data_IF_691919378742
#
_entry.id   IF_691919378742
#
_cell.length_a   1.000
_cell.length_b   1.000
_cell.length_c   1.000
_cell.angle_alpha   90.00
_cell.angle_beta   90.00
_cell.angle_gamma   90.00
#
_symmetry.space_group_name_H-M   'P 1'
#
loop_
_entity.id
_entity.type
_entity.pdbx_description
1 polymer ?
#
# COMPACT_ATOMS: atom_id res chain seq x y z
N UNK A 1 27.40 21.72 10.53
CA UNK A 1 26.33 21.22 9.82
C UNK A 1 25.61 19.82 11.19
N UNK A 2 24.51 20.13 11.01
CA UNK A 2 23.39 19.09 11.70
C UNK A 2 23.44 17.78 11.12
N UNK A 3 24.33 16.98 11.90
CA UNK A 3 24.03 15.64 11.72
C UNK A 3 22.52 14.80 11.82
N UNK A 4 22.24 14.12 11.26
CA UNK A 4 20.77 13.29 11.22
C UNK A 4 21.06 11.38 11.49
N UNK A 5 20.37 10.63 12.10
CA UNK A 5 20.68 9.47 11.91
C UNK A 5 19.48 8.90 10.97
N UNK A 6 20.04 8.08 10.05
CA UNK A 6 19.67 7.08 9.40
C UNK A 6 19.77 6.00 9.06
N UNK A 7 18.71 4.71 8.87
CA UNK A 7 19.21 2.98 8.75
C UNK A 7 19.86 2.80 6.92
N UNK A 8 20.72 2.43 7.18
CA UNK A 8 21.10 2.09 5.88
C UNK A 8 20.84 1.07 5.37
N UNK A 9 20.84 0.70 4.42
CA UNK A 9 21.26 -1.00 3.36
C UNK A 9 22.44 -0.58 3.18
N UNK A 10 23.70 -1.36 3.42
CA UNK A 10 25.01 -1.25 3.20
C UNK A 10 25.46 -2.24 1.65
N UNK A 11 24.58 -3.04 1.78
CA UNK A 11 24.51 -4.50 0.72
C UNK A 11 23.71 -4.97 1.08
N UNK A 12 23.41 -5.45 -0.28
CA UNK A 12 22.50 -6.64 -0.53
C UNK A 12 22.03 -7.43 0.44
N UNK A 13 20.90 -8.20 0.72
CA UNK A 13 21.08 -9.40 1.80
C UNK A 13 21.54 -8.95 3.07
N UNK A 14 22.10 -8.31 3.70
CA UNK A 14 22.98 -7.92 5.31
C UNK A 14 21.83 -6.91 5.67
N UNK A 15 22.06 -7.34 7.11
CA UNK A 15 21.68 -5.91 8.19
C UNK A 15 21.58 -4.67 7.74
N UNK A 16 20.61 -3.73 8.29
CA UNK A 16 20.72 -2.27 7.99
C UNK A 16 22.02 -2.19 9.00
N UNK A 17 22.94 -0.73 8.70
CA UNK A 17 23.10 -0.36 9.59
C UNK A 17 22.77 1.33 9.82
N UNK A 18 22.32 1.43 11.38
CA UNK A 18 22.59 2.94 11.78
C UNK A 18 23.88 3.78 11.54
N UNK A 19 23.95 4.99 11.33
CA UNK A 19 24.69 5.86 10.50
C UNK A 19 24.16 7.24 11.16
N UNK A 20 25.08 8.03 10.70
CA UNK A 20 24.70 9.42 10.96
C UNK A 20 25.17 10.24 9.38
N UNK A 21 24.38 11.17 8.79
CA UNK A 21 24.75 11.72 7.64
C UNK A 21 24.46 13.36 7.59
N UNK A 22 24.88 14.16 6.64
CA UNK A 22 24.30 15.77 6.73
C UNK A 22 22.65 15.42 6.66
N UNK A 23 22.27 16.54 7.56
CA UNK A 23 20.69 16.86 7.61
C UNK A 23 20.69 17.80 6.27
N UNK A 24 19.97 17.13 5.16
CA UNK A 24 19.33 18.01 3.98
C UNK A 24 18.78 19.13 4.19
N UNK A 25 18.69 20.34 3.13
CA UNK A 25 18.33 21.54 2.71
C UNK A 25 17.07 21.49 1.74
N UNK A 26 16.06 21.94 1.78
CA UNK A 26 15.35 21.73 0.41
C UNK A 26 15.78 22.21 -0.16
N UNK A 27 15.58 22.08 -1.74
CA UNK A 27 15.67 23.01 -2.48
C UNK A 27 14.58 23.79 -3.30
N UNK A 28 14.18 24.11 -3.92
CA UNK A 28 13.05 25.36 -4.40
C UNK A 28 11.76 24.88 -4.30
N UNK A 29 11.44 23.54 -4.72
CA UNK A 29 10.40 22.93 -4.79
C UNK A 29 10.32 21.82 -4.10
N UNK A 30 11.20 21.80 -2.81
CA UNK A 30 11.22 21.05 -1.81
C UNK A 30 10.70 20.94 -0.66
N UNK A 31 10.28 19.86 0.41
CA UNK A 31 10.11 19.79 1.65
C UNK A 31 10.72 19.28 2.15
N UNK A 32 11.39 19.76 3.78
CA UNK A 32 12.33 19.01 4.94
C UNK A 32 11.08 18.43 5.45
N UNK A 33 10.95 17.17 5.79
CA UNK A 33 9.96 16.44 6.31
C UNK A 33 10.90 15.38 7.93
N UNK A 34 10.26 16.03 8.94
CA UNK A 34 10.66 15.62 9.99
C UNK A 34 9.97 14.80 10.05
N UNK A 35 10.48 13.03 10.39
CA UNK A 35 10.03 11.89 9.69
C UNK A 35 9.75 11.55 11.68
N UNK A 36 7.83 11.17 11.61
CA UNK A 36 7.32 10.84 12.71
C UNK A 36 7.48 9.23 13.12
N UNK A 37 6.67 8.51 12.09
CA UNK A 37 6.61 7.56 11.66
C UNK A 37 6.60 7.21 10.29
N UNK A 38 7.70 5.80 10.39
CA UNK A 38 8.02 5.12 8.96
C UNK A 38 7.45 3.62 9.20
N UNK A 39 6.37 3.57 8.39
CA UNK A 39 5.24 2.04 8.32
C UNK A 39 6.23 1.13 7.12
N UNK A 40 7.12 0.05 7.82
CA UNK A 40 7.52 -0.87 6.67
C UNK A 40 5.92 -1.70 6.09
N UNK A 41 6.44 -1.64 5.07
CA UNK A 41 5.87 -2.43 4.18
C UNK A 41 5.86 -4.63 3.66
N UNK A 42 4.72 -4.73 3.48
CA UNK A 42 4.93 -6.12 4.06
C UNK A 42 6.59 -6.76 3.03
N UNK A 43 6.83 -6.18 1.79
CA UNK A 43 7.32 -6.81 1.24
C UNK A 43 8.96 -6.44 1.39
N UNK A 44 8.92 -5.12 2.12
CA UNK A 44 10.42 -4.57 2.33
C UNK A 44 11.71 -5.64 2.90
N UNK A 45 11.32 -6.89 4.00
CA UNK A 45 12.09 -7.69 3.75
C UNK A 45 12.50 -8.73 2.67
N UNK A 46 11.62 -8.74 1.31
CA UNK A 46 11.68 -9.87 0.53
C UNK A 46 12.60 -8.81 -0.61
N UNK A 47 12.08 -7.81 -0.63
CA UNK A 47 13.09 -5.98 -1.41
C UNK A 47 14.80 -6.42 -1.17
N UNK A 48 14.83 -6.11 0.22
CA UNK A 48 16.58 -6.09 1.10
C UNK A 48 17.07 -7.47 0.70
N UNK A 49 16.49 -8.56 0.82
CA UNK A 49 16.97 -9.86 0.42
C UNK A 49 16.95 -10.26 -0.90
N UNK A 50 16.09 -10.42 -1.90
CA UNK A 50 15.58 -10.83 -3.25
C UNK A 50 15.62 -9.85 -4.52
N UNK A 51 15.65 -8.66 -3.86
CA UNK A 51 15.67 -7.74 -4.75
C UNK A 51 14.16 -7.37 -5.29
N UNK A 52 14.04 -6.34 -6.37
CA UNK A 52 12.79 -6.06 -6.14
C UNK A 52 11.88 -6.55 -7.72
N UNK A 53 12.14 -8.04 -8.51
CA UNK A 53 11.85 -8.47 -9.37
C UNK A 53 12.36 -7.68 -10.78
N UNK A 54 11.92 -8.56 -12.03
CA UNK A 54 12.67 -7.96 -12.84
C UNK A 54 12.23 -6.75 -14.18
N UNK A 55 11.61 -6.13 -13.25
CA UNK A 55 11.05 -4.74 -13.54
C UNK A 55 11.59 -3.73 -13.31
N UNK A 56 12.17 -4.10 -12.02
CA UNK A 56 12.26 -2.84 -11.22
C UNK A 56 14.33 -3.10 -10.54
N UNK A 57 14.44 -1.86 -10.20
CA UNK A 57 15.85 -2.11 -9.96
C UNK A 57 15.84 -1.33 -9.07
N UNK A 58 16.89 -1.60 -7.74
CA UNK A 58 17.44 -1.16 -6.02
C UNK A 58 17.79 0.25 -6.21
N UNK A 59 17.95 1.43 -5.65
CA UNK A 59 18.59 2.60 -5.20
C UNK A 59 20.37 1.86 -5.19
N UNK A 60 21.34 3.10 -5.44
CA UNK A 60 22.72 2.91 -5.47
C UNK A 60 22.49 2.61 -4.00
N UNK A 61 23.91 1.55 -3.25
CA UNK A 61 24.55 1.68 -2.21
C UNK A 61 25.58 2.18 -2.03
N UNK A 62 25.26 2.70 -1.00
CA UNK A 62 24.66 2.78 0.63
C UNK A 62 23.34 3.54 0.27
N UNK A 63 22.59 2.90 0.67
CA UNK A 63 20.90 3.54 0.57
C UNK A 63 20.16 3.75 2.01
N UNK A 64 19.92 5.08 2.39
CA UNK A 64 18.93 5.14 3.55
C UNK A 64 17.86 4.87 2.91
N UNK A 65 17.40 3.31 3.50
CA UNK A 65 16.09 2.80 3.17
C UNK A 65 14.83 2.96 3.66
N UNK A 66 13.69 2.68 2.46
CA UNK A 66 12.13 3.03 3.28
C UNK A 66 11.39 4.17 2.52
N UNK A 67 9.88 3.68 2.06
CA UNK A 67 9.06 4.20 1.24
C UNK A 67 7.84 5.31 2.27
N UNK A 68 7.56 4.64 2.69
CA UNK A 68 6.15 5.22 3.73
C UNK A 68 6.67 5.63 4.50
N UNK A 69 6.21 7.00 4.84
CA UNK A 69 6.54 8.71 5.91
C UNK A 69 5.65 8.53 6.32
N UNK A 70 5.26 9.35 7.46
CA UNK A 70 4.25 10.82 7.99
C UNK A 70 4.86 11.18 8.88
N UNK A 71 4.56 12.40 9.02
CA UNK A 71 5.68 13.39 10.04
C UNK A 71 5.41 14.75 10.13
N UNK A 72 6.10 15.68 10.15
CA UNK A 72 5.94 17.21 10.49
C UNK A 72 6.68 18.13 9.44
N UNK A 73 6.73 19.19 8.76
CA UNK A 73 7.23 20.10 7.60
C UNK A 73 8.15 20.77 8.60
N UNK A 74 8.90 20.42 8.56
CA UNK A 74 10.33 21.05 9.17
C UNK A 74 10.52 22.30 8.32
N UNK A 75 10.95 22.43 7.07
CA UNK A 75 11.13 23.67 6.07
C UNK A 75 10.50 23.59 4.82
N UNK A 76 10.36 24.22 4.00
CA UNK A 76 9.73 24.39 2.91
C UNK A 76 11.04 25.63 1.69
N UNK A 77 11.06 25.20 0.42
CA UNK A 77 11.70 25.87 -0.24
C UNK A 77 10.61 27.04 -0.96
N UNK A 78 12.02 28.01 -1.30
CA UNK A 78 11.07 29.27 -1.68
C UNK A 78 10.22 29.58 -2.74
N UNK A 79 9.86 28.23 -3.42
CA UNK A 79 8.77 28.42 -4.37
C UNK A 79 8.18 27.12 -4.27
N UNK A 80 7.92 26.35 -2.92
CA UNK A 80 6.61 25.81 -2.25
C UNK A 80 5.30 26.72 -1.89
N UNK A 81 4.29 26.39 -2.20
CA UNK A 81 2.95 27.16 -2.33
C UNK A 81 2.24 26.65 -1.35
N UNK A 82 1.36 26.53 -0.60
CA UNK A 82 0.14 25.91 0.12
C UNK A 82 0.67 25.14 1.16
N UNK A 83 2.08 24.67 1.34
CA UNK A 83 2.57 24.59 2.73
C UNK A 83 3.88 25.13 3.72
N UNK A 84 3.30 25.01 4.38
CA UNK A 84 4.45 25.19 5.68
C UNK A 84 4.75 24.69 6.68
N UNK A 85 6.03 24.64 7.44
CA UNK A 85 6.48 24.01 8.72
C UNK A 85 5.20 24.35 9.83
N UNK A 86 5.60 22.94 10.63
CA UNK A 86 4.28 22.48 11.38
C UNK A 86 2.85 21.61 10.74
N UNK A 87 3.39 21.98 9.79
CA UNK A 87 2.06 20.76 8.73
C UNK A 87 2.37 19.70 8.91
N UNK A 88 1.37 18.86 9.64
CA UNK A 88 1.46 17.30 9.61
C UNK A 88 0.56 16.54 8.37
N UNK A 89 1.55 15.71 7.64
CA UNK A 89 2.16 15.26 6.12
C UNK A 89 2.31 13.72 5.93
N UNK A 90 1.93 12.84 5.17
CA UNK A 90 1.79 11.77 4.31
C UNK A 90 2.88 12.55 3.30
N UNK A 91 4.44 11.42 3.27
CA UNK A 91 4.87 11.79 2.31
C UNK A 91 4.59 10.39 1.29
N UNK A 92 4.23 10.91 0.38
CA UNK A 92 4.21 9.76 -1.43
C UNK A 92 5.66 9.41 -1.50
N UNK A 93 5.74 8.20 -1.64
CA UNK A 93 7.04 7.55 -2.13
C UNK A 93 7.19 7.45 -3.20
N UNK A 94 5.88 8.00 -4.17
CA UNK A 94 5.73 7.80 -5.78
C UNK A 94 6.80 9.00 -6.47
N UNK A 95 7.96 9.27 -7.08
CA UNK A 95 8.47 10.29 -7.30
C UNK A 95 8.43 9.85 -8.86
N UNK A 96 7.87 10.89 -9.58
CA UNK A 96 7.82 10.63 -11.21
C UNK A 96 8.52 11.60 -11.89
N UNK A 97 8.72 11.50 -13.05
CA UNK A 97 9.53 12.64 -14.19
C UNK A 97 9.39 13.68 -14.87
N UNK A 98 7.83 13.71 -14.22
CA UNK A 98 6.59 15.37 -14.76
C UNK A 98 6.54 15.28 -15.65
N UNK A 99 7.30 14.38 -16.84
CA UNK A 99 7.24 15.38 -17.97
C UNK A 99 6.60 14.10 -18.91
N UNK A 100 7.05 13.04 -18.93
CA UNK A 100 6.07 11.81 -19.81
C UNK A 100 4.75 11.59 -19.76
N UNK A 101 3.96 11.22 -20.54
CA UNK A 101 2.67 11.27 -21.51
C UNK A 101 2.10 10.76 -20.22
N UNK A 102 2.00 9.83 -19.60
CA UNK A 102 1.16 9.37 -18.50
C UNK A 102 1.27 10.69 -17.06
N UNK A 103 2.66 11.78 -17.10
CA UNK A 103 2.60 12.77 -16.18
C UNK A 103 1.58 13.65 -16.38
N UNK A 104 1.77 13.99 -18.30
CA UNK A 104 0.92 15.10 -18.47
C UNK A 104 -0.56 14.62 -18.31
N UNK A 105 -1.05 13.29 -18.34
CA UNK A 105 -2.54 13.20 -17.99
C UNK A 105 -2.71 13.34 -16.80
N UNK A 106 -1.94 13.65 -16.00
CA UNK A 106 -2.55 13.90 -14.17
C UNK A 106 -1.74 12.69 -13.95
N UNK A 107 -1.45 11.51 -14.75
CA UNK A 107 -1.50 9.54 -14.06
C UNK A 107 -0.13 9.47 -13.78
N UNK A 108 0.45 10.31 -12.60
CA UNK A 108 1.79 10.08 -11.93
C UNK A 108 2.45 8.95 -12.07
N UNK A 109 1.35 8.06 -11.16
CA UNK A 109 1.73 6.55 -10.74
C UNK A 109 1.64 5.61 -11.92
N UNK A 110 1.63 6.44 -13.14
CA UNK A 110 1.27 5.52 -14.15
C UNK A 110 3.22 5.41 -14.82
N UNK A 111 3.84 6.54 -14.18
CA UNK A 111 4.87 7.18 -15.10
C UNK A 111 6.18 5.99 -15.23
N UNK A 112 6.42 5.95 -16.32
CA UNK A 112 7.22 4.55 -17.15
C UNK A 112 8.80 5.01 -16.52
N UNK A 113 9.21 6.15 -15.85
CA UNK A 113 10.44 6.74 -15.35
C UNK A 113 10.40 6.66 -14.06
N UNK A 114 8.96 6.32 -13.42
CA UNK A 114 8.95 7.06 -11.87
C UNK A 114 9.32 5.80 -10.64
N UNK A 115 9.29 6.07 -9.62
CA UNK A 115 10.22 5.35 -8.72
C UNK A 115 9.26 5.38 -7.28
N UNK A 116 9.88 4.23 -6.26
CA UNK A 116 9.17 4.77 -5.22
C UNK A 116 10.75 5.09 -4.29
N UNK A 117 10.43 5.87 -3.90
CA UNK A 117 11.75 7.06 -3.39
C UNK A 117 12.90 6.00 -2.20
N UNK A 118 14.10 6.01 -2.81
CA UNK A 118 14.78 5.18 -1.95
C UNK A 118 14.36 2.99 -1.78
N UNK A 119 13.90 3.05 -2.74
CA UNK A 119 12.90 1.82 -2.11
C UNK A 119 13.50 0.66 -3.25
N UNK A 120 12.73 1.35 -5.03
CA UNK A 120 12.73 0.30 -6.10
C UNK A 120 12.78 1.67 -7.11
N UNK A 121 13.04 1.75 -8.48
CA UNK A 121 12.40 2.62 -9.45
C UNK A 121 12.29 1.79 -10.99
N UNK A 122 11.79 2.22 -11.87
CA UNK A 122 12.10 1.60 -12.90
C UNK A 122 13.13 1.07 -13.81
N UNK A 123 13.56 -0.12 -14.25
CA UNK A 123 15.06 -0.40 -14.66
C UNK A 123 15.10 0.24 -16.08
N UNK A 124 15.13 0.72 -16.32
CA UNK A 124 15.87 1.99 -16.95
C UNK A 124 17.00 3.02 -16.71
N UNK A 125 17.62 3.65 -17.63
CA UNK A 125 18.20 5.00 -17.48
C UNK A 125 17.74 5.99 -16.51
N UNK A 126 16.46 6.40 -17.31
CA UNK A 126 15.93 7.55 -16.61
C UNK A 126 15.05 7.32 -15.52
N UNK A 127 14.69 5.90 -15.13
CA UNK A 127 14.07 5.39 -13.64
C UNK A 127 15.50 5.70 -12.85
N UNK A 128 16.92 5.58 -13.44
CA UNK A 128 17.57 4.99 -12.16
C UNK A 128 17.94 6.69 -11.94
N UNK A 129 17.94 7.41 -12.82
CA UNK A 129 18.04 8.87 -12.55
C UNK A 129 17.00 9.61 -11.99
N UNK A 130 15.99 9.54 -12.15
CA UNK A 130 14.82 9.48 -11.53
C UNK A 130 14.99 9.23 -9.84
N UNK A 131 15.30 7.62 -9.48
CA UNK A 131 15.54 7.22 -8.35
C UNK A 131 16.64 7.75 -7.53
N UNK A 132 17.65 8.12 -7.98
CA UNK A 132 18.96 8.74 -6.98
C UNK A 132 18.46 10.33 -6.99
N UNK A 133 17.56 10.88 -7.36
CA UNK A 133 16.89 12.14 -7.18
C UNK A 133 16.74 12.38 -5.43
N UNK A 134 15.98 11.46 -5.12
CA UNK A 134 15.47 11.23 -3.54
C UNK A 134 16.11 9.88 -3.01
N UNK A 135 17.99 10.24 -2.56
CA UNK A 135 17.87 8.78 -2.18
C UNK A 135 18.19 8.20 -0.51
N UNK A 136 17.12 9.17 0.14
CA UNK A 136 16.57 9.43 1.50
C UNK A 136 15.63 8.70 1.49
N UNK A 137 15.25 7.58 1.90
CA UNK A 137 14.34 6.97 2.29
C UNK A 137 13.31 7.31 4.23
N UNK A 138 12.33 6.94 4.09
CA UNK A 138 11.79 6.70 5.33
C UNK A 138 12.22 6.50 6.26
N UNK A 139 13.52 6.03 6.39
CA UNK A 139 14.19 5.41 7.68
C UNK A 139 15.12 6.15 7.83
N UNK A 140 14.90 7.49 8.24
CA UNK A 140 15.35 8.82 8.42
C UNK A 140 14.90 9.89 9.60
N UNK A 141 15.65 10.49 10.17
CA UNK A 141 15.21 10.86 10.89
C UNK A 141 14.37 12.46 9.91
N UNK A 142 14.77 12.69 9.08
CA UNK A 142 14.68 13.85 8.08
C UNK A 142 14.84 13.18 6.71
N UNK A 143 13.92 13.51 5.55
CA UNK A 143 13.67 13.30 4.30
C UNK A 143 13.27 14.13 3.25
N UNK A 144 13.67 14.91 2.22
CA UNK A 144 13.20 15.67 0.94
C UNK A 144 12.81 15.01 0.21
N UNK A 145 11.17 15.59 0.49
CA UNK A 145 10.29 15.57 -1.17
C UNK A 145 9.95 16.86 -2.15
N UNK A 146 9.11 16.47 -3.05
CA UNK A 146 8.83 17.44 -4.04
C UNK A 146 7.79 18.08 -3.29
N UNK A 147 7.03 19.27 -3.53
CA UNK A 147 6.03 19.82 -2.55
C UNK A 147 4.73 19.10 -2.88
N UNK A 148 4.36 18.54 -4.39
CA UNK A 148 3.50 17.94 -5.21
C UNK A 148 3.69 16.36 -4.81
N UNK A 149 4.14 15.65 -3.74
CA UNK A 149 4.09 14.32 -3.47
C UNK A 149 3.61 14.53 -1.50
N UNK A 150 3.68 15.60 -1.41
CA UNK A 150 2.66 15.94 0.02
C UNK A 150 1.21 16.19 0.54
N UNK A 151 0.81 15.20 1.14
CA UNK A 151 -0.58 15.25 1.99
C UNK A 151 -0.40 16.01 2.90
N UNK A 152 -1.15 16.73 3.03
CA UNK A 152 -1.95 17.18 4.29
C UNK A 152 -2.81 16.03 5.40
N UNK A 153 -2.57 15.90 6.68
CA UNK A 153 -3.03 15.31 7.43
C UNK A 153 -3.91 15.87 8.41
N UNK A 154 -4.74 15.80 8.22
CA UNK A 154 -5.67 16.86 9.43
C UNK A 154 -5.58 15.72 10.88
N UNK A 155 -5.56 16.92 12.12
CA UNK A 155 -5.40 16.12 13.52
C UNK A 155 -6.11 15.01 13.88
N UNK A 156 -6.92 14.33 13.21
CA UNK A 156 -7.90 13.55 13.78
C UNK A 156 -7.23 12.00 13.34
N UNK A 157 -6.71 12.25 12.33
CA UNK A 157 -5.99 10.85 11.78
C UNK A 157 -4.28 10.37 12.77
N UNK A 158 -4.47 10.01 13.54
CA UNK A 158 -3.10 9.80 13.89
C UNK A 158 -1.21 9.30 12.95
N UNK A 159 -0.39 9.75 13.74
CA UNK A 159 0.75 9.78 12.70
C UNK A 159 1.21 8.67 12.31
N UNK A 160 0.71 7.39 13.26
CA UNK A 160 1.16 5.70 12.89
C UNK A 160 0.27 5.43 11.97
N UNK A 161 -0.66 5.48 11.67
CA UNK A 161 -1.80 4.93 10.85
C UNK A 161 -1.58 6.01 9.26
N UNK A 162 -1.63 7.17 9.48
CA UNK A 162 -0.96 7.86 8.56
C UNK A 162 0.50 7.45 7.55
N UNK A 163 0.98 7.17 8.20
CA UNK A 163 2.46 6.38 8.20
C UNK A 163 2.36 4.93 7.03
N UNK A 164 0.80 4.63 7.33
CA UNK A 164 0.47 3.15 6.35
C UNK A 164 -0.62 3.91 5.09
N UNK A 165 -0.75 5.08 4.92
CA UNK A 165 -1.66 5.26 3.87
C UNK A 165 -1.03 4.76 2.24
N UNK A 166 0.24 4.47 2.29
CA UNK A 166 0.42 4.17 0.96
C UNK A 166 0.32 2.83 0.43
N UNK A 167 -0.06 1.39 1.49
CA UNK A 167 -1.15 0.60 1.36
C UNK A 167 -2.46 0.82 1.74
N UNK A 168 -2.93 1.96 2.29
CA UNK A 168 -4.52 2.00 2.02
C UNK A 168 -4.78 2.36 1.34
N UNK A 169 -3.98 3.84 0.68
CA UNK A 169 -3.80 4.11 -0.59
C UNK A 169 -4.52 3.38 -1.59
N UNK A 170 -3.49 2.32 -1.99
CA UNK A 170 -3.68 1.51 -2.99
C UNK A 170 -4.57 0.49 -2.87
N UNK A 171 -5.27 0.21 -1.41
CA UNK A 171 -6.66 -0.95 -1.70
C UNK A 171 -7.78 0.30 -2.12
N UNK A 172 -7.80 1.58 -1.61
CA UNK A 172 -8.40 2.62 -1.59
C UNK A 172 -8.53 2.87 -3.67
N UNK A 173 -7.83 3.00 -4.28
CA UNK A 173 -7.74 2.87 -5.90
C UNK A 173 -8.00 1.47 -6.31
N UNK A 174 -7.75 0.40 -5.76
CA UNK A 174 -8.16 -0.86 -6.10
C UNK A 174 -9.26 -0.92 -6.19
N UNK A 175 -9.98 -0.43 -4.96
CA UNK A 175 -11.32 -0.48 -4.72
C UNK A 175 -12.51 0.32 -6.03
N UNK A 176 -12.21 1.53 -5.80
CA UNK A 176 -12.57 2.37 -6.71
C UNK A 176 -12.40 2.13 -8.28
N UNK A 177 -11.09 1.45 -8.66
CA UNK A 177 -10.96 0.43 -10.01
C UNK A 177 -12.11 -0.57 -10.32
N UNK A 178 -12.15 -1.35 -9.32
CA UNK A 178 -13.45 -2.34 -9.33
C UNK A 178 -14.54 -2.32 -9.42
N UNK A 179 -14.90 -0.62 -9.30
CA UNK A 179 -15.82 0.26 -9.34
C UNK A 179 -16.97 0.26 -8.23
N UNK A 180 -16.01 -0.30 -6.57
CA UNK A 180 -16.87 -0.71 -5.46
C UNK A 180 -17.62 0.98 -5.38
N UNK A 181 -18.91 0.77 -4.53
CA UNK A 181 -19.54 1.63 -4.29
C UNK A 181 -20.90 1.14 -3.26
N UNK A 182 -21.63 2.05 -3.28
CA UNK A 182 -23.05 1.67 -1.76
C UNK A 182 -24.25 0.98 -3.09
N UNK A 183 -24.31 -0.17 -2.28
CA UNK A 183 -25.29 -1.41 -2.81
C UNK A 183 -24.48 -2.57 -3.25
N UNK A 184 -23.22 -2.26 -3.66
CA UNK A 184 -22.36 -3.08 -3.64
C UNK A 184 -22.17 -4.40 -3.06
N UNK A 185 -21.62 -5.66 -3.59
CA UNK A 185 -20.86 -6.71 -2.84
C UNK A 185 -19.89 -7.28 -3.42
N UNK A 186 -18.67 -7.39 -2.16
CA UNK A 186 -17.19 -7.62 -2.35
C UNK A 186 -16.81 -8.87 -2.11
N UNK A 187 -16.05 -9.68 -2.87
CA UNK A 187 -14.77 -10.34 -2.37
C UNK A 187 -13.90 -10.06 -2.53
N UNK A 188 -12.95 -10.25 -1.36
CA UNK A 188 -11.49 -10.21 -1.13
C UNK A 188 -11.15 -11.34 -0.66
N UNK A 189 -9.72 -11.51 -1.92
CA UNK A 189 -8.97 -12.62 -1.54
C UNK A 189 -7.66 -12.57 -1.29
N UNK A 190 -7.51 -12.79 -0.11
CA UNK A 190 -6.14 -12.55 0.69
C UNK A 190 -6.59 -11.50 1.89
N UNK A 191 -7.87 -11.71 2.43
CA UNK A 191 -8.21 -10.56 3.13
C UNK A 191 -7.47 -10.37 4.62
N UNK A 192 -7.18 -11.32 5.29
CA UNK A 192 -6.05 -11.15 6.32
C UNK A 192 -4.80 -10.56 6.03
N UNK A 193 -4.44 -10.13 5.08
CA UNK A 193 -3.54 -9.53 4.55
C UNK A 193 -3.39 -7.92 4.85
N UNK A 194 -2.42 -7.09 4.92
CA UNK A 194 -2.45 -5.58 5.06
C UNK A 194 -3.60 -4.96 3.99
N UNK A 195 -3.33 -5.37 2.25
CA UNK A 195 -3.93 -4.80 1.57
C UNK A 195 -5.59 -5.29 2.34
N UNK A 196 -5.76 -6.38 2.16
CA UNK A 196 -6.96 -6.94 2.72
C UNK A 196 -7.84 -6.46 4.07
N UNK A 197 -7.13 -6.42 4.78
CA UNK A 197 -7.81 -5.60 6.33
C UNK A 197 -8.45 -4.05 5.76
N UNK A 198 -7.06 -3.39 5.14
CA UNK A 198 -7.91 -1.97 4.50
C UNK A 198 -8.73 -1.98 3.27
N UNK A 199 -9.11 -2.85 2.93
CA UNK A 199 -10.13 -3.45 1.92
C UNK A 199 -11.38 -3.25 2.38
N UNK A 200 -11.33 -3.92 3.34
CA UNK A 200 -12.55 -4.09 4.58
C UNK A 200 -13.29 -2.85 4.88
N UNK A 201 -12.39 -2.38 5.80
CA UNK A 201 -12.55 -0.96 6.37
C UNK A 201 -13.41 0.37 4.85
N UNK A 202 -12.40 -0.16 3.89
CA UNK A 202 -12.28 0.80 2.65
C UNK A 202 -14.44 0.33 2.00
N UNK A 203 -14.15 -0.69 2.21
CA UNK A 203 -14.92 -1.36 1.11
C UNK A 203 -17.19 -1.09 1.79
N UNK A 204 -16.38 -0.95 3.65
CA UNK A 204 -17.42 -0.67 4.68
C UNK A 204 -17.49 1.10 4.09
N UNK A 205 -17.07 1.80 4.58
CA UNK A 205 -16.74 3.19 4.46
C UNK A 205 -17.60 3.53 2.97
N UNK A 206 -17.33 2.71 1.73
CA UNK A 206 -17.97 2.91 0.38
C UNK A 206 -19.13 2.46 0.28
N UNK A 207 -20.02 2.23 1.21
CA UNK A 207 -20.90 1.34 1.44
C UNK A 207 -21.58 0.11 0.22
N UNK A 208 -20.51 -0.56 0.82
CA UNK A 208 -20.91 -1.77 0.22
C UNK A 208 -22.11 -3.12 1.06
N UNK A 209 -22.50 -3.57 0.76
CA UNK A 209 -23.90 -4.38 1.52
C UNK A 209 -23.85 -5.91 1.46
N UNK A 210 -22.47 -5.99 1.06
CA UNK A 210 -21.77 -7.63 1.66
C UNK A 210 -20.07 -7.89 1.52
N UNK A 211 -19.75 -8.38 2.24
CA UNK A 211 -18.08 -8.51 1.99
C UNK A 211 -17.86 -10.19 2.39
N UNK A 212 -16.90 -10.36 1.36
CA UNK A 212 -16.72 -11.90 1.60
C UNK A 212 -15.27 -11.67 1.45
N UNK A 213 -14.74 -12.63 2.94
CA UNK A 213 -13.02 -12.42 3.14
C UNK A 213 -12.61 -13.81 3.02
N UNK A 214 -12.06 -14.30 2.23
CA UNK A 214 -11.10 -15.55 2.10
C UNK A 214 -9.53 -15.41 2.50
N UNK A 215 -9.31 -15.93 3.41
CA UNK A 215 -7.71 -16.36 4.21
C UNK A 215 -7.26 -17.58 4.54
N UNK A 216 -5.97 -17.21 5.34
CA UNK A 216 -5.34 -18.65 5.82
C UNK A 216 -5.44 -18.54 7.52
N UNK A 217 -5.32 -17.32 8.08
CA UNK A 217 -5.43 -17.35 9.97
C UNK A 217 -7.18 -17.04 10.26
N UNK A 218 -7.73 -18.37 10.89
CA UNK A 218 -8.90 -18.42 11.58
C UNK A 218 -9.15 -17.21 12.56
N UNK A 219 -7.95 -16.50 13.27
CA UNK A 219 -8.25 -15.63 14.53
C UNK A 219 -8.68 -14.59 13.68
N UNK A 220 -7.69 -14.34 12.85
CA UNK A 220 -7.52 -13.08 12.08
C UNK A 220 -8.87 -12.35 11.37
N UNK A 221 -9.56 -14.29 10.57
CA UNK A 221 -10.78 -13.83 10.11
C UNK A 221 -12.03 -13.41 11.22
N UNK A 222 -11.64 -13.96 12.44
CA UNK A 222 -12.94 -13.83 13.39
C UNK A 222 -12.88 -12.76 13.31
N UNK A 223 -11.95 -11.89 13.55
CA UNK A 223 -11.53 -10.27 13.87
C UNK A 223 -12.00 -9.53 12.70
N UNK A 224 -11.82 -9.76 11.32
CA UNK A 224 -12.36 -9.27 10.19
C UNK A 224 -13.73 -9.14 10.31
N UNK A 225 -14.70 -10.55 10.74
CA UNK A 225 -15.94 -10.97 10.95
C UNK A 225 -17.00 -9.68 11.90
N UNK A 226 -15.93 -9.14 12.98
CA UNK A 226 -16.65 -8.48 13.78
C UNK A 226 -16.39 -7.11 13.42
N UNK A 227 -15.44 -7.10 12.50
CA UNK A 227 -15.44 -5.33 11.92
C UNK A 227 -16.93 -4.67 11.58
N UNK A 228 -18.07 -5.25 11.47
CA UNK A 228 -19.31 -4.79 10.76
C UNK A 228 -20.74 -5.80 11.78
N UNK A 229 -21.58 -5.20 11.65
CA UNK A 229 -23.09 -5.76 11.61
C UNK A 229 -22.77 -6.98 11.76
N UNK A 230 -23.85 -7.89 12.34
CA UNK A 230 -23.64 -9.41 11.84
C UNK A 230 -24.40 -9.46 10.47
N UNK A 231 -23.70 -10.79 9.85
CA UNK A 231 -23.92 -11.06 8.67
C UNK A 231 -23.46 -10.16 7.30
N UNK A 232 -23.26 -8.36 7.86
CA UNK A 232 -22.31 -8.10 6.96
C UNK A 232 -21.36 -8.64 6.26
N UNK A 233 -20.54 -9.10 6.88
CA UNK A 233 -19.18 -9.75 6.36
C UNK A 233 -19.24 -11.46 6.45
N UNK A 234 -18.82 -12.25 5.40
CA UNK A 234 -18.82 -13.23 5.66
C UNK A 234 -17.68 -14.29 5.59
N UNK A 235 -16.48 -14.55 6.61
CA UNK A 235 -15.28 -15.42 5.89
C UNK A 235 -15.36 -16.75 5.72
N UNK A 236 -13.70 -17.16 5.11
CA UNK A 236 -13.81 -18.56 5.32
C UNK A 236 -12.34 -18.67 5.00
N UNK A 237 -11.86 -19.39 5.75
CA UNK A 237 -10.25 -19.97 5.55
C UNK A 237 -10.18 -20.75 4.06
N UNK A 238 -8.95 -20.78 3.61
CA UNK A 238 -8.55 -21.11 2.19
C UNK A 238 -8.47 -22.82 2.66
N UNK A 239 -7.76 -22.89 4.10
CA UNK A 239 -7.44 -24.43 4.53
C UNK A 239 -8.82 -25.43 4.88
N UNK A 240 -9.91 -24.45 4.67
CA UNK A 240 -10.88 -25.55 4.90
C UNK A 240 -11.60 -26.09 4.38
N UNK A 241 -11.82 -27.33 4.43
CA UNK A 241 -12.12 -28.38 3.11
C UNK A 241 -13.51 -27.97 2.52
N UNK A 242 -13.69 -28.19 1.37
CA UNK A 242 -14.75 -28.13 0.04
C UNK A 242 -14.63 -26.69 -0.78
N UNK A 243 -15.47 -26.56 -2.13
CA UNK A 243 -14.77 -25.65 -2.62
C UNK A 243 -15.35 -24.17 -2.28
N UNK A 244 -14.33 -23.11 -2.60
CA UNK A 244 -14.66 -21.99 -2.23
C UNK A 244 -15.83 -21.28 -3.28
N UNK A 245 -15.44 -21.86 -4.38
CA UNK A 245 -16.73 -20.74 -5.27
C UNK A 245 -18.27 -21.46 -5.11
N UNK A 246 -18.42 -22.74 -4.50
CA UNK A 246 -19.45 -23.24 -4.08
C UNK A 246 -19.95 -22.00 -2.84
N UNK A 247 -18.66 -21.91 -1.60
CA UNK A 247 -19.06 -21.40 -0.86
C UNK A 247 -19.98 -19.35 -1.07
N UNK A 248 -18.80 -19.15 -1.83
CA UNK A 248 -19.30 -17.86 -2.51
C UNK A 248 -20.48 -17.60 -3.25
N UNK A 249 -21.23 -18.63 -3.96
CA UNK A 249 -21.93 -18.78 -4.75
C UNK A 249 -23.62 -18.97 -3.40
N UNK A 250 -23.09 -19.66 -2.44
CA UNK A 250 -23.96 -19.69 -1.55
C UNK A 250 -24.47 -18.15 -0.53
N UNK A 251 -23.29 -17.60 -0.28
CA UNK A 251 -23.09 -16.71 0.59
C UNK A 251 -23.86 -15.60 -0.47
N UNK A 252 -23.89 -15.65 -1.76
CA UNK A 252 -24.49 -14.93 -3.03
C UNK A 252 -26.02 -15.10 -3.13
N UNK A 253 -26.62 -16.41 -3.20
CA UNK A 253 -27.72 -16.70 -3.66
C UNK A 253 -27.61 -17.11 -4.70
N UNK A 254 -26.35 -17.52 -5.14
CA UNK A 254 -26.19 -18.23 -6.50
C UNK A 254 -25.55 -17.56 -7.50
N UNK A 255 -25.61 -16.17 -7.62
CA UNK A 255 -25.62 -14.52 -8.05
C UNK A 255 -24.57 -14.20 -8.48
N UNK A 256 -23.30 -14.81 -7.43
CA UNK A 256 -21.84 -14.05 -6.87
C UNK A 256 -21.73 -12.62 -6.88
N UNK A 257 -20.53 -12.65 -6.00
CA UNK A 257 -20.26 -11.23 -5.97
C UNK A 257 -19.86 -9.92 -7.18
N UNK A 258 -20.38 -8.46 -7.08
CA UNK A 258 -20.35 -7.56 -7.84
C UNK A 258 -19.05 -7.41 -8.18
N UNK A 259 -17.68 -7.60 -7.50
CA UNK A 259 -16.34 -7.20 -7.19
C UNK A 259 -15.57 -7.96 -6.48
N UNK A 260 -14.28 -8.36 -6.70
CA UNK A 260 -13.15 -9.33 -6.49
C UNK A 260 -11.88 -8.06 -6.48
N UNK A 261 -11.59 -7.98 -4.97
CA UNK A 261 -10.59 -7.40 -4.63
C UNK A 261 -9.49 -8.71 -4.54
N UNK A 262 -8.65 -8.57 -5.43
CA UNK A 262 -7.14 -10.05 -5.23
C UNK A 262 -6.17 -9.17 -4.66
N UNK A 263 -5.60 -10.06 -3.19
CA UNK A 263 -4.26 -8.98 -2.48
C UNK A 263 -3.65 -10.30 -2.88
N UNK A 264 -3.85 -11.69 -3.30
CA UNK A 264 -2.55 -12.41 -2.94
C UNK A 264 -1.57 -12.19 -3.68
N UNK A 265 -0.39 -12.04 -2.80
CA UNK A 265 1.01 -11.93 -3.46
C UNK A 265 1.82 -13.21 -3.53
N UNK A 266 3.42 -13.13 -3.31
CA UNK A 266 4.24 -14.25 -2.98
C UNK A 266 3.81 -14.74 -2.33
N UNK A 267 3.86 -16.51 -2.44
CA UNK A 267 3.29 -18.14 -1.91
C UNK A 267 1.77 -17.81 -2.01
N UNK A 268 0.97 -16.65 -3.04
CA UNK A 268 -0.41 -17.29 -3.21
C UNK A 268 -0.45 -17.76 -4.75
N UNK A 269 -1.63 -18.49 -5.08
CA UNK A 269 -1.57 -19.61 -6.27
C UNK A 269 -2.97 -18.97 -7.06
N UNK A 270 -2.32 -18.73 -8.44
CA UNK A 270 -3.28 -18.07 -9.59
C UNK A 270 -4.80 -18.62 -9.84
N UNK A 271 -4.04 -20.19 -10.08
CA UNK A 271 -5.52 -20.95 -10.02
C UNK A 271 -6.60 -20.89 -8.91
N UNK A 272 -6.30 -20.44 -8.33
CA UNK A 272 -7.55 -20.07 -6.95
C UNK A 272 -8.28 -18.51 -7.65
N UNK A 273 -7.27 -17.27 -7.69
CA UNK A 273 -7.84 -16.08 -8.22
C UNK A 273 -8.60 -16.67 -9.98
N UNK A 274 -8.16 -17.42 -10.32
CA UNK A 274 -9.06 -17.81 -11.59
C UNK A 274 -10.30 -18.17 -11.67
N UNK A 275 -10.69 -19.46 -10.28
CA UNK A 275 -11.70 -19.96 -9.74
C UNK A 275 -12.42 -18.83 -9.67
N UNK A 276 -12.00 -17.58 -8.64
CA UNK A 276 -12.72 -16.17 -7.80
C UNK A 276 -13.55 -15.79 -8.89
N UNK A 277 -12.51 -15.49 -10.24
CA UNK A 277 -12.56 -14.39 -11.21
C UNK A 277 -14.58 -15.08 -11.83
N UNK A 278 -14.39 -16.60 -11.88
CA UNK A 278 -15.36 -17.47 -12.29
C UNK A 278 -16.92 -17.16 -11.85
N UNK A 279 -16.32 -16.64 -10.70
CA UNK A 279 -17.70 -16.84 -9.04
C UNK A 279 -18.28 -15.50 -9.67
N UNK A 280 -18.12 -14.69 -10.46
CA UNK A 280 -18.68 -13.26 -9.94
C UNK A 280 -19.69 -13.36 -10.83
N UNK A 281 -20.61 -11.92 -10.16
CA UNK A 281 -21.76 -11.61 -10.95
C UNK A 281 -22.04 -11.64 -12.36
N UNK A 282 -22.97 -10.78 -13.17
CA UNK A 282 -22.75 -10.15 -14.48
C UNK A 282 -22.22 -9.18 -14.30
N UNK A 283 -21.27 -8.66 -15.49
CA UNK A 283 -20.98 -7.23 -14.96
C UNK A 283 -19.89 -7.37 -14.03
N UNK A 284 -19.44 -8.12 -13.42
CA UNK A 284 -18.24 -8.33 -12.39
C UNK A 284 -17.15 -7.89 -12.41
N UNK A 285 -16.58 -7.35 -11.51
CA UNK A 285 -15.31 -6.72 -11.89
C UNK A 285 -13.80 -6.84 -10.87
N UNK A 286 -13.00 -7.34 -11.69
CA UNK A 286 -11.39 -7.88 -10.89
C UNK A 286 -10.37 -6.48 -10.91
N UNK A 287 -10.15 -6.47 -9.58
CA UNK A 287 -8.93 -5.12 -9.44
C UNK A 287 -7.58 -6.73 -8.98
N UNK A 288 -6.59 -6.78 -9.29
CA UNK A 288 -5.52 -7.98 -9.20
C UNK A 288 -4.93 -7.01 -8.53
N UNK A 289 -4.44 -6.57 -7.48
CA UNK A 289 -3.66 -5.14 -6.36
C UNK A 289 -2.50 -5.58 -5.18
N UNK A 290 -2.03 -7.15 -5.68
CA UNK A 290 -0.91 -7.45 -4.97
C UNK A 290 -0.14 -7.84 -6.32
N UNK A 291 1.43 -7.52 -6.21
CA UNK A 291 2.42 -8.20 -7.01
C UNK A 291 3.15 -9.54 -6.22
N UNK A 292 3.25 -10.49 -7.43
CA UNK A 292 4.17 -11.50 -6.62
C UNK A 292 3.38 -12.58 -6.80
N UNK A 293 2.41 -12.98 -7.14
CA UNK A 293 2.02 -14.20 -7.32
C UNK A 293 2.32 -15.02 -8.68
N UNK A 294 2.77 -16.34 -9.03
CA UNK A 294 3.46 -17.02 -9.89
C UNK A 294 2.62 -17.48 -10.56
N UNK A 295 2.70 -17.95 -11.78
CA UNK A 295 2.13 -18.47 -12.89
C UNK A 295 0.83 -17.29 -13.77
N UNK A 296 0.07 -18.02 -14.63
CA UNK A 296 -0.78 -17.52 -15.40
C UNK A 296 -2.62 -17.57 -14.60
N UNK A 297 -3.21 -16.60 -15.16
CA UNK A 297 -4.52 -16.43 -14.70
C UNK A 297 -5.36 -17.07 -16.25
N UNK A 298 -5.70 -18.16 -15.78
CA UNK A 298 -6.60 -19.06 -16.99
C UNK A 298 -8.01 -19.32 -16.63
N UNK A 299 -8.71 -18.45 -17.41
CA UNK A 299 -10.38 -18.05 -18.05
C UNK A 299 -10.67 -18.51 -19.51
N UNK A 300 -12.08 -18.98 -18.94
CA UNK A 300 -12.71 -19.67 -20.37
C UNK A 300 -13.31 -17.75 -20.55
N UNK A 301 -12.78 -17.74 -21.69
CA UNK A 301 -13.17 -16.92 -22.73
C UNK A 301 -14.48 -15.93 -22.98
N UNK A 302 -14.88 -17.48 -23.69
CA UNK A 302 -16.76 -17.53 -23.85
C UNK A 302 -17.50 -17.15 -22.92
N UNK A 303 -17.37 -17.20 -21.49
CA UNK A 303 -17.78 -17.25 -20.28
C UNK A 303 -17.40 -15.75 -19.96
N UNK A 304 -16.26 -15.61 -20.20
CA UNK A 304 -15.55 -13.94 -19.09
C UNK A 304 -16.99 -12.96 -20.49
N UNK A 305 -17.14 -13.05 -21.66
CA UNK A 305 -17.93 -12.51 -22.50
C UNK A 305 -19.07 -12.72 -22.16
N UNK A 306 -19.57 -13.91 -22.24
CA UNK A 306 -21.11 -13.70 -21.87
C UNK A 306 -21.38 -13.06 -20.38
N UNK A 307 -20.56 -13.33 -19.30
CA UNK A 307 -20.80 -12.23 -18.42
C UNK A 307 -20.51 -10.93 -17.93
N UNK A 308 -19.92 -10.32 -19.22
CA UNK A 308 -19.06 -8.90 -18.86
C UNK A 308 -18.65 -8.28 -18.13
N UNK A 309 -17.36 -10.13 -17.78
CA UNK A 309 -16.50 -9.39 -16.32
C UNK A 309 -15.26 -9.20 -17.14
N UNK A 310 -14.74 -8.11 -16.24
CA UNK A 310 -13.93 -6.99 -16.11
C UNK A 310 -12.53 -7.38 -15.56
N UNK A 311 -10.95 -7.55 -16.13
CA UNK A 311 -10.19 -8.32 -15.05
C UNK A 311 -9.30 -7.19 -15.62
N UNK A 312 -9.09 -6.02 -13.75
CA UNK A 312 -7.96 -4.89 -14.51
C UNK A 312 -7.08 -5.54 -12.84
N UNK A 313 -5.76 -4.90 -13.85
CA UNK A 313 -4.72 -4.69 -12.77
C UNK A 313 -4.59 -3.57 -12.01
N UNK A 314 -4.23 -2.90 -11.22
CA UNK A 314 -4.29 -1.80 -10.45
C UNK A 314 -2.93 -1.99 -9.72
N UNK A 315 -2.09 -0.58 -9.83
CA UNK A 315 -0.80 -0.39 -9.51
C UNK A 315 -0.89 0.66 -8.74
N UNK A 316 -0.41 0.79 -7.26
CA UNK A 316 -0.74 2.00 -6.41
C UNK A 316 -1.95 2.74 -6.26
N UNK A 317 -1.99 3.69 -5.91
CA UNK A 317 -2.82 5.16 -6.10
C UNK A 317 -1.95 6.13 -6.93
N UNK A 318 -3.22 7.10 -7.18
CA UNK A 318 -2.78 8.52 -7.95
C UNK A 318 -3.11 9.71 -6.70
N UNK A 319 -2.66 10.96 -6.84
CA UNK A 319 -2.63 11.94 -5.49
C UNK A 319 -3.84 12.10 -5.32
N UNK A 320 -5.06 12.48 -6.59
CA UNK A 320 -6.32 12.37 -6.13
C UNK A 320 -7.07 11.38 -4.89
N UNK A 321 -6.81 10.11 -5.22
CA UNK A 321 -6.95 9.05 -4.82
C UNK A 321 -6.20 8.91 -3.18
N UNK A 322 -5.58 9.77 -3.06
CA UNK A 322 -4.74 9.48 -1.09
C UNK A 322 -5.98 10.65 -0.91
N UNK A 323 -5.86 11.92 -1.27
CA UNK A 323 -6.70 13.11 -0.81
C UNK A 323 -7.79 12.65 -0.40
N UNK A 324 -8.95 12.13 -1.25
CA UNK A 324 -10.33 11.45 -0.86
C UNK A 324 -10.01 10.31 0.15
N UNK A 325 -9.20 9.70 0.06
CA UNK A 325 -9.27 8.97 1.31
C UNK A 325 -8.79 9.83 2.64
N UNK A 326 -7.90 10.27 2.58
CA UNK A 326 -7.89 10.74 4.09
C UNK A 326 -8.67 12.31 4.44
N UNK A 327 -9.21 12.48 3.34
CA UNK A 327 -11.05 13.28 3.56
C UNK A 327 -11.59 12.15 4.36
N UNK A 328 -12.16 11.20 3.73
CA UNK A 328 -13.12 10.12 4.18
C UNK A 328 -12.48 9.45 6.00
N UNK A 329 -11.28 9.42 6.13
CA UNK A 329 -10.84 9.02 7.33
C UNK A 329 -10.89 10.10 8.54
N UNK A 330 -10.88 11.47 7.87
CA UNK A 330 -10.39 12.45 8.35
C UNK A 330 -12.00 12.74 9.03
N UNK A 331 -13.22 12.48 8.22
CA UNK A 331 -14.30 12.45 8.61
C UNK A 331 -15.20 11.47 9.57
N UNK A 332 -14.31 10.08 9.50
CA UNK A 332 -14.85 9.05 10.52
C UNK A 332 -15.61 8.24 9.61
N UNK A 333 -16.08 8.82 8.27
CA UNK A 333 -16.39 7.46 7.30
C UNK A 333 -15.58 6.13 7.41
N UNK A 334 -14.24 6.56 6.64
CA UNK A 334 -13.87 4.81 6.75
C UNK A 334 -13.10 4.76 8.04
N UNK A 335 -13.23 3.58 9.21
CA UNK A 335 -12.06 3.55 10.48
C UNK A 335 -11.22 2.93 9.99
N UNK A 336 -10.24 2.96 10.86
CA UNK A 336 -9.03 2.55 11.19
C UNK A 336 -8.60 1.83 12.25
N UNK A 337 -9.13 2.55 13.54
CA UNK A 337 -9.13 2.37 14.96
C UNK A 337 -8.62 0.98 15.22
N UNK A 338 -9.05 0.10 14.35
CA UNK A 338 -8.74 -1.82 14.94
C UNK A 338 -6.78 -1.56 14.64
N UNK A 339 -6.38 -0.98 14.03
CA UNK A 339 -5.36 -0.82 13.34
C UNK A 339 -4.45 -0.58 15.13
N UNK A 340 -3.20 -2.22 14.96
CA UNK A 340 -2.42 -1.53 16.16
C UNK A 340 -1.39 -1.52 15.78
N UNK A 341 -0.32 -0.86 16.68
CA UNK A 341 1.04 -0.33 15.82
C UNK A 341 1.74 -1.24 17.08
N UNK A 342 2.84 -1.61 15.97
CA UNK A 342 3.70 -2.28 16.90
C UNK A 342 5.58 -1.53 16.64
N UNK A 343 5.99 -0.82 17.60
CA UNK A 343 6.95 0.15 17.39
C UNK A 343 8.44 -0.18 17.82
N UNK A 344 9.09 0.47 16.91
CA UNK A 344 10.68 0.25 16.77
C UNK A 344 11.54 1.84 17.20
N UNK A 345 12.27 1.79 18.07
CA UNK A 345 13.94 2.72 17.14
C UNK A 345 14.28 2.84 16.31
N UNK A 346 15.04 3.88 15.79
CA UNK A 346 16.07 3.54 14.71
C UNK A 346 16.78 2.49 14.18
N UNK A 347 17.36 1.99 15.87
CA UNK A 347 18.64 1.41 16.93
C UNK A 347 17.19 -0.48 15.99
N UNK A 348 16.43 -0.47 16.44
CA UNK A 348 15.68 -1.64 16.24
C UNK A 348 15.42 -2.15 14.69
N UNK A 349 15.48 -1.30 14.07
CA UNK A 349 15.29 -1.51 12.61
C UNK A 349 15.21 -3.17 12.08
N UNK A 350 16.44 -3.67 12.54
CA UNK A 350 16.57 -5.34 12.01
C UNK A 350 15.59 -5.78 12.68
N UNK A 351 15.26 -5.70 14.08
CA UNK A 351 13.97 -6.19 14.44
C UNK A 351 12.70 -5.90 13.95
N UNK A 352 12.44 -4.60 13.61
CA UNK A 352 11.44 -4.43 12.65
C UNK A 352 11.04 -5.30 11.45
N UNK A 353 12.13 -5.27 10.53
CA UNK A 353 12.34 -6.04 9.35
C UNK A 353 12.21 -7.46 9.48
N UNK A 354 12.14 -7.99 10.87
CA UNK A 354 12.35 -9.47 10.98
C UNK A 354 11.06 -9.57 11.49
N UNK A 355 9.91 -8.60 12.22
CA UNK A 355 8.72 -8.72 12.66
C UNK A 355 7.84 -8.61 11.21
N UNK A 356 8.26 -7.90 10.44
CA UNK A 356 7.25 -7.71 8.97
C UNK A 356 7.88 -9.35 8.09
N UNK A 357 8.89 -9.61 7.94
CA UNK A 357 9.11 -10.97 7.77
C UNK A 357 8.33 -12.31 8.00
N UNK A 358 8.19 -11.65 9.43
CA UNK A 358 6.84 -13.06 10.37
C UNK A 358 5.69 -12.82 10.20
N UNK A 359 5.31 -12.08 9.02
CA UNK A 359 4.14 -11.94 8.58
C UNK A 359 2.60 -11.71 9.79
N UNK A 360 2.79 -10.35 10.46
CA UNK A 360 2.55 -10.55 11.83
C UNK A 360 0.18 -10.01 11.58
N UNK A 361 -0.05 -9.60 10.16
CA UNK A 361 -1.20 -9.63 9.99
C UNK A 361 -1.30 -7.99 9.60
N UNK A 362 -2.56 -8.29 8.42
CA UNK A 362 -3.49 -6.73 8.26
C UNK A 362 -3.39 -5.75 9.61
N UNK A 363 -4.03 -6.27 10.23
CA UNK A 363 -4.15 -5.27 11.61
C UNK A 363 -2.92 -4.40 12.51
N UNK A 364 -2.17 -5.08 12.22
CA UNK A 364 -0.72 -4.81 12.56
C UNK A 364 0.48 -3.92 11.55
N UNK A 365 0.20 -2.35 12.23
CA UNK A 365 1.22 -1.38 11.55
C UNK A 365 2.84 -2.09 12.39
N UNK A 366 3.80 -2.06 11.37
CA UNK A 366 5.08 -2.04 12.01
C UNK A 366 5.74 -0.90 11.92
N UNK A 367 5.90 0.23 12.86
CA UNK A 367 6.52 1.42 13.37
C UNK A 367 7.54 1.40 13.06
N UNK A 368 8.67 2.17 11.96
CA UNK A 368 10.03 3.06 12.99
C UNK A 368 9.74 4.50 13.13
N UNK A 369 10.52 4.50 14.41
CA UNK A 369 10.33 6.06 14.86
C UNK A 369 11.42 6.76 15.10
N UNK A 370 12.14 7.47 13.65
CA UNK A 370 12.96 7.86 14.19
C UNK A 370 13.58 9.07 14.38
N UNK A 371 12.43 9.30 15.19
CA UNK A 371 13.15 10.49 16.70
C UNK A 371 13.37 9.91 18.19
N UNK A 372 12.71 8.78 18.29
CA UNK A 372 13.28 7.80 19.51
C UNK A 372 14.42 7.73 19.50
#
# INVERSE_FOLDING_TARGET
MTGMRVAQLVEQGKPLKVAIIEKPTPGPKEVLVKVEAACLVPNAANIITKGPGHYYTLPKLPSVFGLDAAGVIEAVGENVIGLKAGDRVYVDPHVSCGNCKQCRKGRRDLCNRGCLRAYFGIDTPEGKAVLEQYPIGSLSQYLLSPDANIAVIPPSIDINTAARLGYIGTSYAGLKKCGMGPGKTLLINGVTGTLGYAAVAIALGFGCTKILGIGRNKERLAEIEGMATKGRIAVRSSEDEGDLVQWVKEQMNGLGPDGLYDCLGNGGESDGTAKLISSLARGGRVALAAGGVPGEITNTYGKIMAQDVSVNGTLWFNSEEIDECIELIGAGVIDFSFLRHKLFSLEEVNDAFKTVGDRPGGAINVIVQPQV
#
